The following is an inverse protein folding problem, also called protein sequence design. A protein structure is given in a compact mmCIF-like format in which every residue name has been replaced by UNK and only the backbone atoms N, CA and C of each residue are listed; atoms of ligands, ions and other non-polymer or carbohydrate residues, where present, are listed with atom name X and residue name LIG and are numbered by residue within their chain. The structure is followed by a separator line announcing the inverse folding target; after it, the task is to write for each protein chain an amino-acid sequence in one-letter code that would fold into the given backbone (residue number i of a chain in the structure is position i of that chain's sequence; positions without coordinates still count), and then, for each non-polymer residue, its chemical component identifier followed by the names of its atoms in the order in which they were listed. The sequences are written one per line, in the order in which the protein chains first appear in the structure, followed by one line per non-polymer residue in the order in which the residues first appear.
data_IF_248600623344
#
_entry.id   IF_248600623344
#
_cell.length_a   1.000
_cell.length_b   1.000
_cell.length_c   1.000
_cell.angle_alpha   90.00
_cell.angle_beta   90.00
_cell.angle_gamma   90.00
#
_symmetry.space_group_name_H-M   'P 1'
#
loop_
_entity.id
_entity.type
_entity.pdbx_description
1 polymer ?
#
# COMPACT_ATOMS: atom_id res chain seq x y z
N UNK A 1 -2.90 9.38 -1.37
CA UNK A 1 -2.68 8.15 -1.99
C UNK A 1 -1.26 7.13 -1.05
N UNK A 2 -1.10 6.02 -0.33
CA UNK A 2 -0.67 5.02 0.07
C UNK A 2 -0.53 4.11 -0.45
N UNK A 3 1.02 3.88 -1.18
CA UNK A 3 1.39 3.06 -1.93
C UNK A 3 2.20 1.93 -1.31
N UNK A 4 2.58 0.34 -1.12
CA UNK A 4 3.01 -0.66 -0.59
C UNK A 4 4.02 -1.22 -1.98
N UNK A 5 4.83 -1.20 -2.31
CA UNK A 5 5.75 -2.03 -3.43
C UNK A 5 6.25 -3.27 -3.40
N UNK A 6 5.62 -4.21 -4.22
CA UNK A 6 6.43 -5.68 -3.84
C UNK A 6 6.69 -6.13 -5.44
N UNK A 7 8.19 -5.94 -5.26
CA UNK A 7 9.29 -7.35 -6.15
C UNK A 7 9.28 -8.22 -6.20
N UNK A 8 8.49 -9.13 -7.14
CA UNK A 8 8.81 -11.12 -7.15
C UNK A 8 9.02 -11.28 -8.47
N UNK A 9 9.46 -12.58 -8.43
CA UNK A 9 9.48 -13.25 -10.01
C UNK A 9 7.82 -13.34 -11.03
N UNK A 10 6.77 -12.81 -9.92
CA UNK A 10 6.15 -12.55 -10.49
C UNK A 10 4.81 -12.11 -10.01
N UNK A 11 3.71 -11.17 -9.99
CA UNK A 11 2.80 -10.79 -9.94
C UNK A 11 2.23 -11.82 -8.91
N UNK A 12 2.07 -12.59 -8.78
CA UNK A 12 1.00 -13.15 -8.65
C UNK A 12 1.86 -13.31 -6.64
N UNK A 13 3.57 -13.55 -6.98
CA UNK A 13 4.02 -13.90 -5.61
C UNK A 13 4.43 -12.70 -5.10
N UNK A 14 4.19 -11.28 -5.95
CA UNK A 14 4.66 -10.22 -5.11
C UNK A 14 3.03 -10.04 -4.39
N UNK A 15 1.91 -10.37 -4.44
CA UNK A 15 0.75 -9.66 -3.90
C UNK A 15 0.73 -10.64 -2.79
N UNK A 16 0.96 -11.59 -2.58
CA UNK A 16 1.05 -12.64 -1.69
C UNK A 16 2.46 -11.79 -0.43
N UNK A 17 3.11 -10.92 -0.66
CA UNK A 17 4.28 -10.27 0.27
C UNK A 17 3.65 -8.92 1.32
N UNK A 18 2.43 -8.91 1.25
CA UNK A 18 1.78 -7.95 2.20
C UNK A 18 1.46 -8.21 3.24
N UNK A 19 2.06 -8.27 4.21
CA UNK A 19 2.44 -9.12 5.95
C UNK A 19 1.35 -7.97 6.54
N UNK A 20 0.72 -8.16 7.52
CA UNK A 20 -0.05 -7.20 8.54
C UNK A 20 1.24 -6.41 9.47
N UNK A 21 2.32 -6.79 9.44
CA UNK A 21 3.35 -5.90 10.14
C UNK A 21 3.47 -4.70 9.02
N UNK A 22 3.65 -4.82 7.82
CA UNK A 22 4.01 -3.79 6.90
C UNK A 22 2.59 -2.76 6.61
N UNK A 23 1.21 -3.71 6.68
CA UNK A 23 0.01 -3.10 6.68
C UNK A 23 -0.04 -2.16 8.03
N UNK A 24 0.67 -2.46 9.48
CA UNK A 24 0.39 -1.66 10.22
C UNK A 24 1.23 0.09 9.91
N UNK A 25 2.46 -0.63 9.47
CA UNK A 25 3.16 0.42 9.62
C UNK A 25 3.03 1.82 8.36
N UNK A 26 2.39 1.20 7.20
CA UNK A 26 1.58 2.37 6.31
C UNK A 26 0.61 3.07 6.94
N UNK A 27 0.03 2.10 7.57
CA UNK A 27 -1.29 3.04 8.42
C UNK A 27 -0.63 3.73 9.74
N UNK A 28 0.33 3.59 10.36
CA UNK A 28 1.04 4.54 11.33
C UNK A 28 1.60 5.63 10.78
N UNK A 29 2.07 5.50 9.33
CA UNK A 29 3.06 6.58 8.29
C UNK A 29 1.66 7.85 7.93
N UNK A 30 0.39 7.11 7.25
CA UNK A 30 -0.59 7.57 6.82
C UNK A 30 -1.48 8.41 7.84
N UNK A 31 -1.25 7.56 9.16
CA UNK A 31 -1.73 8.72 10.34
C UNK A 31 -0.87 10.34 10.74
N UNK A 32 0.85 9.55 10.33
CA UNK A 32 1.33 10.74 10.89
C UNK A 32 1.31 11.88 9.89
N UNK A 33 1.02 11.59 8.47
CA UNK A 33 0.68 12.83 7.70
C UNK A 33 -0.33 13.22 7.70
N UNK A 34 -1.35 12.44 7.61
CA UNK A 34 -2.91 12.64 8.20
C UNK A 34 -2.54 14.01 8.94
N UNK A 35 -1.69 13.82 10.51
CA UNK A 35 -1.68 15.06 11.32
C UNK A 35 -1.28 16.06 10.85
N UNK A 36 -1.11 16.47 9.62
CA UNK A 36 -0.72 17.66 8.94
C UNK A 36 -1.24 18.15 8.01
N UNK A 37 -2.32 17.50 7.72
CA UNK A 37 -3.43 18.06 7.09
C UNK A 37 -4.99 18.78 7.43
N UNK A 38 -5.86 19.52 6.90
CA UNK A 38 -6.27 20.55 7.51
C UNK A 38 -7.55 19.52 8.04
N UNK A 39 -7.77 18.73 6.98
CA UNK A 39 -8.86 17.95 7.70
C UNK A 39 -8.58 16.22 8.23
N UNK A 40 -7.15 16.40 9.07
CA UNK A 40 -6.57 15.46 9.50
C UNK A 40 -6.86 13.92 8.79
N UNK A 41 -7.22 12.99 10.01
CA UNK A 41 -7.89 11.73 9.53
C UNK A 41 -8.82 11.59 8.89
N UNK A 42 -10.15 12.64 8.48
CA UNK A 42 -10.92 12.64 7.65
C UNK A 42 -10.47 12.72 6.55
N UNK A 43 -9.46 13.29 6.07
CA UNK A 43 -8.65 13.02 4.37
C UNK A 43 -9.18 12.11 3.87
N UNK A 44 -9.24 12.51 2.87
CA UNK A 44 -9.85 10.94 1.73
C UNK A 44 -8.18 9.99 1.91
N UNK A 45 -8.67 9.06 2.06
CA UNK A 45 -6.80 8.21 1.75
C UNK A 45 -7.71 7.09 1.25
N UNK A 46 -6.18 6.48 0.46
CA UNK A 46 -6.99 5.08 -0.49
C UNK A 46 -5.06 4.06 -0.41
N UNK A 47 -5.56 3.26 0.12
CA UNK A 47 -4.36 2.45 0.32
C UNK A 47 -3.98 0.91 -1.02
N UNK A 48 -2.65 1.10 -1.42
CA UNK A 48 -2.54 0.18 -2.42
C UNK A 48 -1.72 -0.77 -2.40
N UNK A 49 -1.65 -1.52 -3.54
CA UNK A 49 -0.38 -2.81 -2.94
C UNK A 49 0.11 -2.31 -4.77
N UNK A 50 1.33 -1.93 -5.24
CA UNK A 50 1.99 -2.49 -6.50
C UNK A 50 2.44 -3.44 -6.32
N UNK A 51 2.21 -4.80 -7.08
CA UNK A 51 2.47 -5.82 -7.69
C UNK A 51 3.90 -5.73 -8.81
N UNK A 52 5.53 -6.29 -8.50
CA UNK A 52 6.08 -5.53 -10.23
C UNK A 52 6.68 -7.16 -10.17
N UNK A 53 7.04 -7.60 -11.69
CA UNK A 53 7.47 -8.72 -11.80
C UNK A 53 8.93 -8.78 -11.54
N UNK A 54 9.36 -9.60 -12.27
CA UNK A 54 10.98 -9.59 -12.79
C UNK A 54 11.40 -8.59 -14.10
N UNK A 55 10.31 -8.65 -14.96
CA UNK A 55 10.91 -8.02 -16.28
C UNK A 55 10.14 -6.56 -15.83
N UNK A 56 9.61 -5.95 -14.93
CA UNK A 56 9.40 -4.33 -14.51
C UNK A 56 8.14 -4.61 -14.58
N UNK A 57 6.93 -5.36 -14.87
CA UNK A 57 5.69 -5.23 -15.09
C UNK A 57 5.16 -4.76 -13.81
N UNK A 58 3.94 -3.70 -13.77
CA UNK A 58 3.38 -3.33 -12.65
C UNK A 58 1.90 -3.77 -13.04
N UNK A 59 1.22 -4.34 -11.50
CA UNK A 59 -0.60 -4.42 -11.69
C UNK A 59 -0.65 -3.81 -10.42
N UNK A 60 -1.69 -3.19 -10.30
CA UNK A 60 -1.98 -2.57 -8.90
C UNK A 60 -2.91 -3.24 -8.71
N UNK A 61 -3.33 -3.41 -7.21
CA UNK A 61 -4.66 -3.90 -6.07
C UNK A 61 -4.94 -2.36 -5.19
N UNK A 62 -6.19 -1.72 -6.16
CA UNK A 62 -6.68 -0.63 -5.33
C UNK A 62 -6.96 -1.34 -4.30
N UNK A 63 -7.20 -0.13 -2.88
CA UNK A 63 -7.81 -0.59 -2.02
C UNK A 63 -7.34 -2.21 -1.28
N UNK A 64 -6.02 -2.17 -1.21
CA UNK A 64 -5.32 -3.19 -0.63
C UNK A 64 -5.53 -3.65 0.89
N UNK A 65 -5.86 -2.13 1.56
CA UNK A 65 -5.39 -2.15 3.03
C UNK A 65 -6.55 -2.61 3.84
N UNK A 66 -7.85 -2.51 3.13
CA UNK A 66 -9.22 -2.72 4.63
C UNK A 66 -10.27 -3.33 3.61
N UNK A 67 -10.72 -3.87 4.69
CA UNK A 67 -12.11 -4.98 3.76
C UNK A 67 -12.92 -4.06 3.10
#
# INVERSE_FOLDING_TARGET
MFVEVKKSRSIASAATRLSQRQMRRILDAAAEYAAGLADGMGSAMRFDLACVDALGRVEVIENAIWD
#
